data_IF_305330441596
#
_entry.id   IF_305330441596
#
_cell.length_a   1.000
_cell.length_b   1.000
_cell.length_c   1.000
_cell.angle_alpha   90.00
_cell.angle_beta   90.00
_cell.angle_gamma   90.00
#
_symmetry.space_group_name_H-M   'P 1'
#
loop_
_entity.id
_entity.type
_entity.pdbx_description
1 polymer ?
#
# COMPACT_ATOMS: atom_id res chain seq x y z
N UNK A 1 -24.10 20.23 16.73
CA UNK A 1 -25.02 20.62 16.34
C UNK A 1 -25.02 20.34 14.59
N UNK A 2 -25.73 19.39 13.85
CA UNK A 2 -25.89 19.24 12.78
C UNK A 2 -25.93 20.39 11.83
N UNK A 3 -24.88 20.37 10.87
CA UNK A 3 -24.53 21.80 9.78
C UNK A 3 -24.92 20.61 8.59
N UNK A 4 -25.56 21.17 7.66
CA UNK A 4 -25.76 20.84 6.78
C UNK A 4 -25.37 21.61 6.11
N UNK A 5 -24.39 22.29 5.06
CA UNK A 5 -23.76 23.32 4.05
C UNK A 5 -23.89 22.37 2.84
N UNK A 6 -25.11 22.92 1.72
CA UNK A 6 -25.28 22.38 0.24
C UNK A 6 -24.64 23.70 -0.32
N UNK A 7 -23.19 23.61 -0.95
CA UNK A 7 -22.66 24.52 -2.01
C UNK A 7 -23.27 24.45 -3.23
N UNK A 8 -24.19 25.72 -3.15
CA UNK A 8 -24.82 26.25 -4.17
C UNK A 8 -24.17 27.21 -4.68
N UNK A 9 -23.13 26.16 -5.81
CA UNK A 9 -22.43 27.12 -6.78
C UNK A 9 -23.12 27.60 -7.94
N UNK A 10 -23.64 28.75 -8.25
CA UNK A 10 -24.26 29.02 -9.81
C UNK A 10 -23.54 28.46 -10.82
N UNK A 11 -24.05 27.76 -11.68
CA UNK A 11 -23.59 26.92 -12.55
C UNK A 11 -23.29 28.61 -13.50
N UNK A 12 -21.90 28.47 -13.74
CA UNK A 12 -21.23 28.98 -15.19
C UNK A 12 -20.77 28.17 -15.90
N UNK A 13 -20.91 28.14 -17.40
CA UNK A 13 -20.71 26.75 -18.22
C UNK A 13 -19.03 27.33 -18.36
N UNK A 14 -18.36 26.08 -18.22
CA UNK A 14 -17.44 25.68 -19.10
C UNK A 14 -17.16 24.28 -19.26
N UNK A 15 -17.42 23.79 -20.70
CA UNK A 15 -17.04 22.22 -21.18
C UNK A 15 -16.17 21.20 -20.41
N UNK A 16 -16.75 20.09 -20.74
CA UNK A 16 -15.51 18.61 -20.66
C UNK A 16 -14.09 19.44 -20.80
N UNK A 17 -13.45 19.43 -19.96
CA UNK A 17 -11.95 19.26 -19.98
C UNK A 17 -11.74 18.20 -18.65
N UNK A 18 -11.46 16.81 -19.64
CA UNK A 18 -10.50 16.08 -19.01
C UNK A 18 -9.13 16.68 -18.15
N UNK A 19 -9.48 16.84 -16.60
CA UNK A 19 -8.81 17.44 -15.77
C UNK A 19 -7.44 16.64 -15.60
N UNK A 20 -7.01 16.13 -16.15
CA UNK A 20 -5.64 15.57 -16.41
C UNK A 20 -5.12 15.88 -14.39
N UNK A 21 -4.88 15.02 -13.34
CA UNK A 21 -4.07 15.20 -12.62
C UNK A 21 -2.99 16.28 -12.57
N UNK A 22 -1.93 16.44 -13.77
CA UNK A 22 -0.93 17.85 -13.99
C UNK A 22 -1.15 19.10 -13.35
N UNK A 23 -2.00 19.64 -13.39
CA UNK A 23 -3.10 20.83 -12.32
C UNK A 23 -2.63 21.01 -11.02
N UNK A 24 -2.50 20.05 -10.22
CA UNK A 24 -2.67 19.57 -8.91
C UNK A 24 -1.39 18.46 -8.42
N UNK A 25 -0.13 18.63 -9.11
CA UNK A 25 1.41 18.04 -9.28
C UNK A 25 1.52 18.46 -7.70
N UNK A 26 2.12 17.47 -6.92
CA UNK A 26 2.77 17.85 -5.79
C UNK A 26 4.04 18.91 -5.87
N UNK A 27 4.18 19.82 -5.36
CA UNK A 27 5.44 20.71 -5.27
C UNK A 27 6.39 19.47 -5.20
N UNK A 28 7.33 19.75 -6.15
CA UNK A 28 8.57 19.07 -5.92
C UNK A 28 9.13 19.01 -4.56
N UNK A 29 8.67 17.89 -3.58
CA UNK A 29 9.37 17.04 -3.06
C UNK A 29 10.28 16.18 -3.27
N UNK A 30 11.36 16.18 -3.81
CA UNK A 30 12.48 15.03 -4.66
C UNK A 30 12.00 13.62 -3.48
N UNK A 31 10.70 13.38 -3.45
CA UNK A 31 10.52 11.83 -2.68
C UNK A 31 9.32 11.39 -2.86
N UNK A 32 8.62 11.39 -3.75
CA UNK A 32 7.43 11.23 -3.80
C UNK A 32 7.41 9.26 -5.05
N UNK A 33 8.74 9.54 -5.37
CA UNK A 33 9.03 8.25 -6.64
C UNK A 33 10.20 7.64 -6.18
N UNK A 34 10.50 7.33 -4.74
CA UNK A 34 11.74 6.53 -4.03
C UNK A 34 11.01 6.70 -2.61
N UNK A 35 9.73 5.82 -2.26
CA UNK A 35 9.84 5.58 -1.11
C UNK A 35 10.51 3.98 -1.12
N UNK A 36 11.72 3.70 -0.69
CA UNK A 36 11.92 2.54 0.10
C UNK A 36 11.40 2.43 1.33
N UNK A 37 10.43 1.38 1.78
CA UNK A 37 10.13 1.34 3.02
C UNK A 37 10.91 0.56 3.66
N UNK A 38 11.48 1.61 4.82
CA UNK A 38 12.23 1.40 5.94
C UNK A 38 10.91 0.65 6.75
N UNK A 39 10.51 -0.46 6.47
CA UNK A 39 9.67 -1.51 7.61
C UNK A 39 10.09 -1.52 8.97
N UNK A 40 9.59 -0.78 9.86
CA UNK A 40 9.78 -0.90 11.37
C UNK A 40 8.95 -2.36 11.89
N UNK A 41 9.58 -3.40 11.68
CA UNK A 41 9.14 -4.54 12.35
C UNK A 41 8.71 -4.57 13.59
N UNK A 42 7.74 -4.59 14.38
CA UNK A 42 7.32 -5.01 15.37
C UNK A 42 7.44 -6.31 16.02
N UNK A 43 8.78 -6.58 16.63
CA UNK A 43 8.75 -7.75 17.52
C UNK A 43 8.62 -6.81 18.60
N UNK A 44 7.29 -7.68 19.75
CA UNK A 44 7.21 -7.54 21.32
C UNK A 44 8.18 -8.13 21.66
N UNK A 45 8.82 -7.37 23.01
CA UNK A 45 9.34 -8.08 24.29
C UNK A 45 9.36 -6.98 25.62
N UNK A 46 8.96 -7.44 26.41
CA UNK A 46 8.81 -7.49 27.83
C UNK A 46 9.37 -6.59 29.00
N UNK A 47 9.11 -5.44 29.88
CA UNK A 47 9.65 -4.98 30.87
C UNK A 47 11.30 -4.77 31.06
N UNK A 48 11.48 -4.08 31.63
CA UNK A 48 11.17 -3.27 33.53
C UNK A 48 11.93 -2.27 34.11
N UNK A 49 11.39 -1.26 34.21
CA UNK A 49 11.93 -0.40 35.42
C UNK A 49 12.25 0.85 35.67
N UNK A 50 12.73 1.57 36.03
CA UNK A 50 12.29 3.41 36.54
C UNK A 50 13.96 3.56 36.52
N UNK A 51 13.83 4.72 36.61
CA UNK A 51 14.11 5.90 36.99
C UNK A 51 15.53 6.32 37.65
N UNK A 52 16.00 7.77 37.43
CA UNK A 52 16.05 9.00 38.03
C UNK A 52 17.42 9.51 37.75
N UNK A 53 16.96 11.19 38.14
CA UNK A 53 17.76 12.23 37.96
C UNK A 53 19.34 12.68 37.27
N UNK A 54 19.47 13.65 36.58
CA UNK A 54 20.10 14.86 36.97
C UNK A 54 20.48 15.59 36.19
N UNK A 55 20.24 16.96 36.10
CA UNK A 55 20.53 18.16 35.38
C UNK A 55 21.95 18.25 35.01
N UNK A 56 22.58 19.21 34.06
CA UNK A 56 23.06 20.47 33.48
C UNK A 56 24.46 19.83 32.41
N UNK A 57 24.60 20.65 31.95
CA UNK A 57 24.64 22.20 31.21
C UNK A 57 25.70 22.17 29.73
N UNK A 58 25.51 22.67 28.95
CA UNK A 58 26.73 23.31 28.10
C UNK A 58 27.99 22.91 28.18
N UNK A 59 28.68 22.67 26.93
CA UNK A 59 29.52 23.03 25.99
C UNK A 59 29.68 22.59 24.75
N UNK A 60 29.37 23.89 23.67
CA UNK A 60 29.73 23.74 22.73
C UNK A 60 31.08 23.72 21.94
N UNK A 61 31.59 22.63 21.72
CA UNK A 61 32.53 22.49 20.51
C UNK A 61 32.54 21.79 19.74
N UNK A 62 32.20 22.90 18.39
CA UNK A 62 32.68 22.66 16.80
C UNK A 62 33.87 21.52 16.59
N UNK A 63 34.11 20.32 16.66
CA UNK A 63 35.52 20.06 16.08
C UNK A 63 35.04 19.77 14.68
N UNK A 64 35.42 19.89 13.53
CA UNK A 64 35.24 19.40 12.02
C UNK A 64 36.16 18.21 12.44
N UNK A 65 35.85 17.05 11.99
CA UNK A 65 36.32 15.69 11.67
C UNK A 65 35.90 15.36 10.29
N UNK A 66 36.45 15.73 9.61
CA UNK A 66 37.09 15.16 8.37
C UNK A 66 36.88 13.84 8.30
N UNK A 67 35.81 13.15 8.34
CA UNK A 67 35.46 11.83 8.21
C UNK A 67 36.02 11.43 6.76
N UNK A 68 36.92 11.00 6.53
CA UNK A 68 37.21 9.94 5.04
C UNK A 68 36.13 9.25 4.69
N UNK A 69 35.61 9.43 3.68
CA UNK A 69 34.61 8.55 2.58
C UNK A 69 35.27 7.23 2.93
N UNK A 70 35.20 6.21 3.68
CA UNK A 70 35.24 4.84 2.97
C UNK A 70 34.24 4.24 2.53
N UNK A 71 34.79 4.57 1.02
CA UNK A 71 34.12 3.94 -0.01
C UNK A 71 34.27 2.02 0.17
N UNK A 72 33.09 1.51 0.72
CA UNK A 72 32.34 0.73 0.78
C UNK A 72 32.75 -0.11 -0.74
N UNK A 73 33.61 -0.34 -1.36
CA UNK A 73 33.74 -0.85 -2.86
C UNK A 73 32.28 -2.11 -2.47
N UNK A 74 31.09 -2.06 -3.21
CA UNK A 74 30.46 -2.88 -3.36
C UNK A 74 30.96 -3.98 -3.91
N UNK A 75 31.20 -4.89 -2.92
CA UNK A 75 31.75 -6.63 -3.48
C UNK A 75 30.60 -6.86 -4.44
N UNK A 76 30.73 -6.48 -5.95
CA UNK A 76 29.87 -7.24 -6.84
C UNK A 76 29.90 -8.55 -6.83
N UNK A 77 28.93 -9.18 -6.20
CA UNK A 77 28.11 -10.38 -6.02
C UNK A 77 28.27 -11.02 -7.32
N UNK A 78 29.43 -12.16 -7.64
CA UNK A 78 29.02 -12.56 -8.90
C UNK A 78 27.57 -13.35 -9.23
N UNK A 79 26.99 -12.65 -10.57
CA UNK A 79 25.96 -12.98 -10.40
C UNK A 79 26.00 -14.91 -11.48
N UNK A 80 25.62 -15.78 -11.12
CA UNK A 80 25.86 -17.00 -11.25
C UNK A 80 24.39 -17.67 -12.28
N UNK A 81 24.49 -18.37 -13.30
CA UNK A 81 23.51 -18.79 -14.20
C UNK A 81 23.04 -20.12 -14.61
N UNK A 82 21.92 -20.44 -14.20
CA UNK A 82 21.04 -21.50 -14.50
C UNK A 82 20.22 -21.92 -15.37
N UNK A 83 20.23 -21.83 -16.84
CA UNK A 83 19.29 -22.33 -17.39
C UNK A 83 19.04 -20.41 -17.84
N UNK A 84 18.13 -19.82 -17.85
CA UNK A 84 17.43 -18.49 -17.63
C UNK A 84 17.54 -17.34 -16.61
N UNK A 85 17.89 -18.53 -15.51
CA UNK A 85 17.73 -17.87 -14.45
C UNK A 85 19.14 -17.34 -13.79
N UNK A 86 18.78 -15.80 -13.12
CA UNK A 86 20.33 -15.48 -12.42
C UNK A 86 20.10 -15.31 -11.20
N UNK A 87 21.25 -15.95 -10.37
CA UNK A 87 21.29 -16.29 -8.91
C UNK A 87 22.70 -15.36 -8.41
N UNK A 88 22.46 -15.40 -7.19
CA UNK A 88 23.46 -15.28 -5.89
C UNK A 88 23.34 -16.32 -5.03
N UNK A 89 24.59 -16.54 -4.48
CA UNK A 89 24.91 -17.55 -3.45
C UNK A 89 24.77 -16.61 -2.13
N UNK A 90 24.03 -16.94 -1.02
CA UNK A 90 24.24 -16.23 0.15
C UNK A 90 24.47 -17.53 1.38
N UNK A 91 25.15 -18.02 2.16
CA UNK A 91 24.70 -18.74 2.95
C UNK A 91 24.96 -20.14 2.82
N UNK A 92 25.14 -20.77 1.57
CA UNK A 92 24.83 -21.81 0.71
C UNK A 92 23.78 -22.07 0.45
N UNK A 93 22.65 -21.22 -0.06
CA UNK A 93 21.36 -21.28 -0.83
C UNK A 93 21.49 -19.99 -2.24
N UNK A 94 20.50 -20.30 -2.78
CA UNK A 94 20.18 -19.66 -3.95
C UNK A 94 19.74 -18.63 -3.58
N UNK A 95 19.85 -17.36 -3.81
CA UNK A 95 18.84 -16.30 -4.04
C UNK A 95 18.44 -15.70 -5.66
N UNK A 96 17.31 -15.92 -6.05
CA UNK A 96 17.07 -16.03 -7.42
C UNK A 96 16.83 -14.31 -7.73
N UNK A 97 17.61 -13.82 -8.08
CA UNK A 97 17.85 -12.19 -9.24
C UNK A 97 18.02 -12.29 -10.10
N UNK A 98 17.44 -12.50 -11.07
CA UNK A 98 17.23 -12.48 -12.33
C UNK A 98 16.76 -13.20 -13.38
N UNK A 99 16.11 -12.94 -14.00
CA UNK A 99 15.20 -14.04 -15.12
C UNK A 99 15.28 -13.10 -16.48
N UNK A 100 16.07 -13.88 -17.41
CA UNK A 100 16.36 -13.64 -18.84
C UNK A 100 15.28 -14.41 -20.03
N UNK A 101 14.79 -15.38 -19.87
CA UNK A 101 13.40 -16.10 -20.29
C UNK A 101 12.63 -15.34 -20.97
N UNK A 102 11.85 -16.03 -21.44
CA UNK A 102 10.44 -15.94 -22.56
C UNK A 102 8.65 -16.21 -22.34
N UNK A 103 9.13 -17.73 -21.08
CA UNK A 103 8.15 -18.46 -20.97
C UNK A 103 6.88 -17.17 -20.25
N UNK A 104 5.89 -17.87 -20.84
CA UNK A 104 4.62 -17.34 -20.45
C UNK A 104 4.16 -17.83 -18.85
N UNK A 105 4.47 -19.01 -19.08
CA UNK A 105 3.75 -19.71 -17.75
C UNK A 105 5.47 -20.17 -17.03
N UNK A 106 5.48 -19.98 -15.73
CA UNK A 106 6.96 -20.47 -15.54
C UNK A 106 6.95 -21.18 -13.87
N UNK A 107 7.34 -22.36 -13.67
CA UNK A 107 7.71 -23.09 -12.31
C UNK A 107 9.26 -22.25 -11.71
N UNK A 108 9.12 -21.53 -10.84
CA UNK A 108 10.13 -21.61 -10.54
C UNK A 108 10.85 -22.91 -9.74
N UNK A 109 12.68 -22.82 -10.08
CA UNK A 109 13.32 -24.41 -9.69
C UNK A 109 13.69 -24.54 -8.09
N UNK A 110 13.52 -25.44 -7.67
CA UNK A 110 13.69 -25.49 -6.09
C UNK A 110 14.98 -25.84 -6.07
N UNK A 111 15.70 -25.76 -6.84
CA UNK A 111 17.39 -25.62 -6.84
C UNK A 111 17.67 -24.78 -7.77
N UNK A 112 18.78 -24.06 -7.77
CA UNK A 112 19.74 -23.40 -8.99
C UNK A 112 20.80 -23.53 -8.94
N UNK A 113 21.66 -24.77 -9.76
CA UNK A 113 23.14 -25.01 -9.47
C UNK A 113 23.15 -25.60 -8.83
N UNK A 114 22.84 -26.67 -7.92
CA UNK A 114 21.96 -27.64 -7.07
C UNK A 114 22.05 -27.14 -5.27
N UNK A 115 21.76 -25.41 -5.81
CA UNK A 115 21.13 -24.58 -4.31
C UNK A 115 19.94 -24.88 -4.22
N UNK A 116 19.36 -24.88 -3.24
CA UNK A 116 18.02 -24.72 -2.46
C UNK A 116 17.34 -22.90 -2.86
N UNK A 117 16.49 -23.00 -3.86
CA UNK A 117 16.20 -21.26 -3.99
C UNK A 117 15.12 -20.93 -3.02
N UNK A 118 15.86 -19.94 -1.73
CA UNK A 118 15.29 -19.65 -0.74
C UNK A 118 14.44 -18.17 -0.85
N UNK A 119 15.07 -17.70 -1.65
CA UNK A 119 14.67 -15.93 -2.13
C UNK A 119 13.96 -16.02 -3.56
N UNK A 120 13.44 -14.59 -3.68
CA UNK A 120 13.14 -13.90 -4.76
C UNK A 120 13.55 -12.71 -4.73
N UNK A 121 14.50 -11.84 -4.85
CA UNK A 121 15.12 -11.08 -4.62
C UNK A 121 14.79 -9.86 -5.18
N UNK A 122 14.90 -8.20 -4.93
CA UNK A 122 14.22 -7.35 -5.58
C UNK A 122 14.70 -7.16 -7.06
N UNK A 123 13.28 -7.43 -7.96
CA UNK A 123 13.34 -6.78 -9.82
C UNK A 123 14.29 -7.90 -10.20
N UNK A 124 14.18 -9.16 -9.75
CA UNK A 124 14.17 -10.33 -10.20
C UNK A 124 13.60 -10.88 -11.53
N UNK A 125 12.13 -10.65 -11.47
CA UNK A 125 11.29 -10.53 -12.63
C UNK A 125 10.48 -9.20 -13.37
N UNK A 126 11.16 -8.26 -12.50
CA UNK A 126 10.55 -6.54 -12.95
C UNK A 126 10.47 -6.46 -14.46
N UNK A 127 9.33 -5.46 -14.40
CA UNK A 127 9.14 -5.42 -16.37
C UNK A 127 9.19 -6.40 -17.01
N UNK A 128 9.17 -8.15 -16.84
CA UNK A 128 8.66 -9.08 -17.19
C UNK A 128 6.74 -8.67 -17.67
N UNK A 129 7.41 -8.20 -19.32
CA UNK A 129 5.91 -7.97 -20.09
C UNK A 129 5.13 -9.19 -20.79
N UNK A 130 5.72 -10.14 -20.88
CA UNK A 130 5.55 -11.95 -21.31
C UNK A 130 4.89 -12.79 -20.31
N UNK A 131 5.18 -13.16 -18.65
CA UNK A 131 5.00 -13.74 -18.23
C UNK A 131 3.64 -13.64 -17.49
N UNK A 132 2.33 -14.59 -17.67
CA UNK A 132 1.11 -14.50 -17.74
C UNK A 132 0.75 -15.46 -16.06
N UNK A 133 1.61 -16.20 -16.02
CA UNK A 133 1.55 -16.97 -14.91
C UNK A 133 3.05 -17.36 -14.35
N UNK A 134 2.73 -17.20 -12.37
CA UNK A 134 4.28 -17.77 -12.05
C UNK A 134 3.72 -18.85 -10.83
N UNK A 135 4.85 -19.64 -10.90
CA UNK A 135 4.77 -21.22 -9.42
C UNK A 135 5.76 -20.35 -8.92
N UNK A 136 5.50 -20.03 -7.42
CA UNK A 136 6.55 -19.58 -6.98
C UNK A 136 7.14 -21.18 -5.80
N UNK A 137 7.85 -21.54 -5.85
CA UNK A 137 8.32 -23.17 -5.46
C UNK A 137 8.07 -23.10 -4.02
N UNK A 138 8.35 -24.35 -3.44
CA UNK A 138 8.28 -24.65 -1.91
C UNK A 138 8.98 -24.30 -1.13
N UNK A 139 10.34 -24.37 -1.55
CA UNK A 139 11.67 -24.06 -0.81
C UNK A 139 11.91 -22.56 -0.68
N UNK A 140 11.38 -21.58 -1.23
CA UNK A 140 11.17 -20.14 -1.53
C UNK A 140 10.38 -19.92 -0.22
N UNK A 141 11.37 -18.91 0.62
CA UNK A 141 11.02 -18.39 2.13
C UNK A 141 10.72 -16.83 1.45
N UNK A 142 11.24 -16.53 0.48
CA UNK A 142 11.56 -14.87 1.39
C UNK A 142 10.55 -14.27 -0.85
N UNK A 143 9.50 -13.66 -0.56
CA UNK A 143 9.39 -12.73 -2.11
C UNK A 143 9.56 -11.62 -1.91
N UNK A 144 10.89 -10.58 -2.48
CA UNK A 144 11.24 -9.61 -1.51
C UNK A 144 10.10 -8.30 -2.35
N UNK A 145 10.40 -7.31 -1.91
CA UNK A 145 9.56 -5.81 -2.76
C UNK A 145 10.16 -5.73 -3.92
N UNK A 146 9.35 -5.29 -4.92
CA UNK A 146 9.12 -5.22 -6.33
C UNK A 146 10.24 -6.62 -7.03
N UNK A 147 10.06 -7.77 -6.38
CA UNK A 147 10.27 -8.77 -7.48
C UNK A 147 9.87 -9.09 -8.30
N UNK A 148 8.14 -8.58 -8.96
CA UNK A 148 7.53 -8.93 -9.96
C UNK A 148 6.88 -7.54 -10.47
N UNK A 149 7.63 -6.34 -9.30
CA UNK A 149 6.95 -5.03 -10.28
C UNK A 149 7.00 -4.71 -11.40
N UNK A 150 6.20 -4.14 -12.13
CA UNK A 150 6.05 -4.05 -13.58
C UNK A 150 5.28 -5.28 -14.45
N UNK A 151 5.45 -6.38 -13.64
CA UNK A 151 5.04 -7.64 -14.74
C UNK A 151 3.38 -7.00 -15.34
N UNK A 152 3.72 -6.53 -16.24
CA UNK A 152 1.99 -5.96 -17.15
C UNK A 152 1.26 -7.61 -17.25
N UNK A 153 1.52 -8.67 -17.64
CA UNK A 153 1.09 -9.16 -18.37
C UNK A 153 0.75 -10.27 -17.41
N UNK A 154 1.10 -10.37 -16.23
CA UNK A 154 0.99 -11.38 -15.43
C UNK A 154 -0.36 -11.34 -14.30
N UNK A 155 -0.88 -12.53 -14.94
CA UNK A 155 -2.19 -12.49 -14.90
C UNK A 155 -2.80 -13.53 -13.08
N UNK A 156 -1.62 -14.69 -13.22
CA UNK A 156 -1.58 -15.37 -11.99
C UNK A 156 -0.48 -15.74 -10.69
N UNK A 157 -0.73 -15.36 -10.08
CA UNK A 157 0.72 -15.72 -8.95
C UNK A 157 0.19 -17.24 -8.15
N UNK A 158 0.89 -18.45 -8.00
CA UNK A 158 0.64 -19.16 -6.91
C UNK A 158 2.36 -19.18 -5.99
N UNK A 159 1.85 -19.05 -4.69
CA UNK A 159 2.56 -19.68 -3.73
C UNK A 159 2.89 -20.72 -3.01
N UNK A 160 3.86 -20.96 -3.11
CA UNK A 160 4.21 -22.67 -2.28
C UNK A 160 4.10 -22.56 -0.74
N UNK A 161 4.66 -23.63 -0.37
CA UNK A 161 3.87 -23.57 1.21
C UNK A 161 5.38 -23.29 2.12
N UNK A 162 6.15 -23.17 1.65
CA UNK A 162 7.58 -22.17 2.29
C UNK A 162 7.50 -20.62 2.08
N UNK A 163 6.70 -20.51 1.47
CA UNK A 163 6.67 -18.67 1.56
C UNK A 163 6.26 -18.01 2.74
N UNK A 164 7.21 -17.39 3.31
CA UNK A 164 6.85 -16.87 4.71
C UNK A 164 6.90 -15.32 5.13
N UNK A 165 7.41 -14.97 3.40
CA UNK A 165 7.74 -13.28 3.32
C UNK A 165 7.52 -13.07 1.94
N UNK A 166 6.02 -12.16 1.61
CA UNK A 166 5.72 -11.41 0.76
C UNK A 166 5.80 -9.83 0.86
N UNK A 167 6.15 -8.91 0.10
CA UNK A 167 5.70 -7.53 0.72
C UNK A 167 4.38 -6.89 -0.74
N UNK A 168 3.46 -6.43 0.00
CA UNK A 168 2.43 -5.85 -0.60
C UNK A 168 3.12 -5.14 -2.08
N UNK A 169 4.26 -4.55 -2.06
CA UNK A 169 5.16 -4.09 -3.13
C UNK A 169 5.39 -4.94 -4.27
N UNK A 170 5.75 -6.68 -3.64
CA UNK A 170 6.60 -7.52 -4.88
C UNK A 170 5.38 -7.56 -6.12
N UNK A 171 4.21 -7.20 -6.16
CA UNK A 171 3.36 -7.16 -7.07
C UNK A 171 2.67 -5.55 -7.69
N UNK A 172 3.72 -4.67 -7.46
CA UNK A 172 3.53 -2.98 -7.80
C UNK A 172 3.53 -3.14 -9.35
N UNK A 173 2.61 -2.29 -9.80
CA UNK A 173 1.95 -1.83 -11.06
C UNK A 173 2.22 -3.50 -11.85
N UNK A 174 1.11 -4.75 -11.74
CA UNK A 174 1.26 -5.65 -11.95
C UNK A 174 -0.56 -5.69 -12.89
N UNK A 175 -1.36 -4.38 -13.12
CA UNK A 175 -2.36 -4.13 -14.07
C UNK A 175 -3.63 -5.43 -14.15
N UNK A 176 -2.61 -6.60 -14.68
CA UNK A 176 -3.13 -7.49 -15.42
C UNK A 176 -3.73 -9.00 -14.07
N UNK A 177 -3.02 -8.84 -13.06
CA UNK A 177 -2.63 -9.70 -11.74
C UNK A 177 -4.28 -9.97 -11.59
N UNK A 178 -4.88 -10.92 -11.55
CA UNK A 178 -6.45 -11.55 -11.02
C UNK A 178 -6.62 -12.44 -9.78
N UNK A 179 -5.65 -13.27 -9.87
CA UNK A 179 -5.64 -13.89 -9.05
C UNK A 179 -4.50 -14.91 -8.45
N UNK A 180 -3.93 -14.13 -6.50
CA UNK A 180 -2.70 -14.70 -6.08
C UNK A 180 -3.59 -16.37 -5.02
N UNK A 181 -3.36 -17.65 -5.59
CA UNK A 181 -3.50 -18.48 -4.54
C UNK A 181 -2.37 -19.09 -3.97
N UNK A 182 -2.89 -19.75 -2.79
CA UNK A 182 -1.57 -19.76 -1.60
C UNK A 182 -2.06 -21.33 -1.89
N UNK A 183 -0.62 -22.35 -1.77
CA UNK A 183 -0.67 -23.55 -1.40
C UNK A 183 -1.80 -23.83 0.15
N UNK A 184 -2.55 -24.86 0.09
CA UNK A 184 -3.02 -25.18 1.59
C UNK A 184 -2.20 -25.75 2.31
N UNK A 185 -0.74 -25.97 2.39
CA UNK A 185 -0.21 -26.37 3.09
C UNK A 185 0.62 -25.21 3.80
N UNK A 186 0.52 -23.91 3.23
CA UNK A 186 1.65 -22.68 3.50
C UNK A 186 1.28 -22.53 5.35
N UNK A 187 2.36 -21.78 5.70
CA UNK A 187 2.13 -22.15 7.11
C UNK A 187 1.73 -20.36 7.10
N UNK A 188 1.69 -19.24 6.67
CA UNK A 188 1.97 -17.93 6.53
C UNK A 188 0.80 -17.24 6.43
N UNK A 189 0.05 -17.93 5.32
CA UNK A 189 -0.91 -17.24 4.19
C UNK A 189 -1.76 -17.86 3.62
N UNK A 190 -2.52 -17.27 3.41
CA UNK A 190 -4.22 -18.14 2.80
C UNK A 190 -4.52 -17.68 1.77
N UNK A 191 -5.68 -17.66 0.90
CA UNK A 191 -6.10 -16.82 0.20
C UNK A 191 -7.61 -17.20 -0.04
N UNK A 192 -8.22 -15.93 -0.56
CA UNK A 192 -9.66 -15.66 -0.48
C UNK A 192 -10.46 -14.91 -1.69
N UNK A 193 -10.87 -16.14 -3.21
CA UNK A 193 -11.25 -15.31 -3.82
C UNK A 193 -10.10 -14.58 -4.77
N UNK A 194 -9.14 -15.51 -4.74
CA UNK A 194 -7.76 -14.37 -5.49
C UNK A 194 -7.21 -13.57 -4.47
N UNK A 195 -7.67 -13.31 -3.46
CA UNK A 195 -6.81 -11.98 -2.63
C UNK A 195 -6.12 -12.95 -1.82
N UNK A 196 -5.26 -12.12 -1.65
CA UNK A 196 -3.25 -12.92 -0.61
C UNK A 196 -4.18 -12.43 0.90
N UNK A 197 -4.01 -12.97 1.68
CA UNK A 197 -4.34 -12.82 3.74
C UNK A 197 -3.07 -13.64 3.92
N UNK A 198 -3.04 -13.11 5.36
CA UNK A 198 -2.23 -13.78 6.31
C UNK A 198 -3.38 -14.96 6.93
N UNK A 199 -2.32 -16.38 7.24
CA UNK A 199 -2.71 -17.70 7.42
C UNK A 199 -4.29 -17.39 8.27
N UNK A 200 -4.29 -16.58 9.16
CA UNK A 200 -5.83 -16.36 10.30
C UNK A 200 -6.63 -15.67 9.52
N UNK A 201 -6.62 -15.10 8.32
CA UNK A 201 -7.01 -13.58 7.83
C UNK A 201 -7.25 -12.77 8.78
N UNK A 202 -6.29 -12.15 9.39
CA UNK A 202 -6.34 -11.30 10.07
C UNK A 202 -6.21 -10.05 9.43
N UNK A 203 -5.80 -9.98 8.14
CA UNK A 203 -4.90 -9.20 7.52
C UNK A 203 -5.21 -9.53 5.92
N UNK A 204 -5.44 -8.74 5.74
CA UNK A 204 -5.63 -8.48 4.15
C UNK A 204 -4.64 -8.10 3.53
N UNK A 205 -3.69 -8.62 2.76
CA UNK A 205 -2.08 -8.37 2.67
C UNK A 205 -2.00 -7.79 1.17
N UNK A 206 -2.81 -8.24 0.23
CA UNK A 206 -2.95 -7.68 -1.25
C UNK A 206 -4.19 -8.07 -2.50
N UNK A 207 -4.47 -7.55 -2.45
CA UNK A 207 -5.42 -7.18 -3.33
C UNK A 207 -5.02 -7.42 -4.98
N UNK A 208 -4.82 -8.29 -5.65
CA UNK A 208 -4.48 -8.55 -7.06
C UNK A 208 -5.26 -7.33 -8.17
N UNK A 209 -4.12 -6.08 -8.76
CA UNK A 209 -4.74 -4.92 -9.18
C UNK A 209 -5.90 -5.40 -10.59
N UNK A 210 -5.82 -6.40 -11.03
CA UNK A 210 -6.80 -6.39 -11.45
C UNK A 210 -8.04 -6.87 -11.61
N UNK A 211 -8.08 -7.61 -10.12
CA UNK A 211 -9.34 -8.18 -9.71
C UNK A 211 -10.54 -7.21 -9.70
N UNK A 212 -11.63 -8.02 -10.60
CA UNK A 212 -12.92 -6.63 -10.95
C UNK A 212 -14.23 -7.17 -10.06
N UNK A 213 -14.32 -6.27 -9.89
CA UNK A 213 -16.09 -6.80 -8.42
C UNK A 213 -16.73 -5.22 -8.45
N UNK A 214 -17.90 -5.47 -8.94
CA UNK A 214 -18.72 -4.24 -8.13
C UNK A 214 -18.72 -3.76 -7.25
N UNK A 215 -18.80 -4.68 -6.30
CA UNK A 215 -18.46 -4.45 -5.17
C UNK A 215 -17.35 -5.33 -4.34
N UNK A 216 -16.61 -5.45 -3.22
CA UNK A 216 -15.68 -5.81 -2.88
C UNK A 216 -16.29 -5.84 -1.41
N UNK A 217 -16.44 -6.81 -0.77
CA UNK A 217 -16.63 -7.44 0.78
C UNK A 217 -15.76 -7.33 1.51
N UNK A 218 -14.73 -7.13 2.52
CA UNK A 218 -14.02 -7.43 3.23
C UNK A 218 -14.38 -8.72 4.14
N UNK A 219 -13.84 -9.56 4.61
CA UNK A 219 -14.36 -10.37 4.95
C UNK A 219 -14.64 -10.49 6.32
N UNK A 220 -15.32 -11.21 6.85
CA UNK A 220 -15.83 -11.03 8.33
C UNK A 220 -14.67 -11.74 9.67
N UNK A 221 -13.94 -10.82 9.97
CA UNK A 221 -13.24 -11.21 11.04
C UNK A 221 -11.61 -10.82 10.47
N UNK A 222 -11.37 -10.35 9.47
CA UNK A 222 -10.24 -9.27 8.67
C UNK A 222 -10.02 -7.99 9.96
N UNK A 223 -9.24 -8.05 10.62
CA UNK A 223 -8.68 -6.80 11.51
C UNK A 223 -8.25 -5.48 10.99
N UNK A 224 -7.01 -5.91 10.11
CA UNK A 224 -6.65 -5.09 8.94
C UNK A 224 -6.67 -5.05 7.56
N UNK A 225 -6.85 -4.36 7.00
CA UNK A 225 -6.44 -4.04 5.31
C UNK A 225 -4.57 -2.89 5.39
N UNK A 226 -3.76 -4.30 4.91
CA UNK A 226 -2.56 -3.58 5.08
C UNK A 226 -2.18 -2.60 3.91
N UNK A 227 -1.00 -2.54 4.58
CA UNK A 227 -0.15 -0.93 3.33
C UNK A 227 -0.41 -0.89 2.24
N UNK A 228 -0.96 -0.70 1.44
CA UNK A 228 -1.12 -0.83 -0.01
C UNK A 228 -1.84 -2.29 -0.50
N UNK A 229 -2.69 -2.39 0.55
CA UNK A 229 -2.80 -3.73 0.25
C UNK A 229 -4.20 -3.56 -1.32
N UNK A 230 -4.48 -3.05 -1.55
CA UNK A 230 -5.55 -2.36 -2.63
C UNK A 230 -4.80 -1.03 -3.90
N UNK A 231 -3.59 -0.90 -3.41
CA UNK A 231 -2.95 0.36 -4.10
C UNK A 231 -2.78 -0.71 -5.38
N UNK A 232 -3.54 0.54 -6.54
CA UNK A 232 -3.70 0.86 -8.15
C UNK A 232 -4.96 -0.49 -8.48
N UNK A 233 -5.79 -1.45 -7.57
CA UNK A 233 -6.46 -2.09 -7.67
C UNK A 233 -7.58 -0.91 -8.86
N UNK A 234 -7.79 -1.33 -9.65
CA UNK A 234 -8.44 -0.68 -11.43
C UNK A 234 -9.84 -1.58 -11.58
N UNK A 235 -10.12 -2.84 -11.31
CA UNK A 235 -11.78 -3.32 -11.13
C UNK A 235 -12.56 -3.68 -10.28
N UNK A 236 -11.82 -3.09 -8.92
CA UNK A 236 -13.26 -2.54 -8.27
C UNK A 236 -13.11 -0.93 -7.84
N UNK A 237 -15.18 -1.24 -7.73
CA UNK A 237 -15.64 0.03 -7.88
C UNK A 237 -16.09 0.42 -6.62
N UNK A 238 -16.67 -0.18 -5.60
CA UNK A 238 -17.55 -0.83 -4.05
C UNK A 238 -15.90 -1.42 -3.28
N UNK A 239 -16.20 -1.12 -1.96
CA UNK A 239 -15.37 -1.54 -0.96
C UNK A 239 -16.61 -1.64 0.31
N UNK A 240 -16.95 -2.61 0.76
CA UNK A 240 -17.35 -2.58 2.13
C UNK A 240 -16.61 -2.54 3.54
N UNK A 241 -16.15 -2.64 4.53
CA UNK A 241 -15.11 -2.21 5.31
C UNK A 241 -16.25 -3.28 6.50
N UNK A 242 -15.84 -4.35 6.95
CA UNK A 242 -16.20 -4.71 7.97
C UNK A 242 -15.83 -4.09 9.47
N UNK A 243 -17.14 -4.77 10.24
CA UNK A 243 -16.49 -4.64 11.81
C UNK A 243 -15.10 -4.70 12.34
N UNK A 244 -14.68 -3.68 13.31
CA UNK A 244 -13.50 -4.05 13.83
C UNK A 244 -12.19 -4.25 12.66
N UNK A 245 -12.56 -3.91 11.44
CA UNK A 245 -11.08 -3.37 10.77
C UNK A 245 -10.63 -2.42 10.68
N UNK A 246 -9.56 -2.39 10.95
CA UNK A 246 -8.72 -1.13 10.77
C UNK A 246 -8.22 -0.87 9.17
N UNK A 247 -7.61 0.46 8.62
CA UNK A 247 -7.06 0.73 7.63
C UNK A 247 -5.23 1.11 8.32
N UNK A 248 -4.54 0.71 7.17
CA UNK A 248 -2.85 1.08 6.90
C UNK A 248 -2.87 1.72 5.96
N UNK A 249 -1.38 2.55 6.02
CA UNK A 249 -1.41 3.93 4.94
C UNK A 249 -1.14 3.19 3.72
N UNK A 250 -1.39 4.34 2.04
CA UNK A 250 -1.51 3.86 0.97
C UNK A 250 -2.22 2.68 0.79
N UNK A 251 -3.54 2.33 2.10
CA UNK A 251 -4.64 1.00 1.68
C UNK A 251 -5.12 1.12 0.13
N UNK A 252 -5.75 2.49 -0.45
CA UNK A 252 -6.11 2.31 -1.55
C UNK A 252 -5.84 3.55 -2.33
N UNK A 253 -4.19 3.59 -2.43
CA UNK A 253 -3.40 3.94 -2.85
C UNK A 253 -3.63 4.31 -4.82
N UNK A 254 -4.00 5.08 -4.83
CA UNK A 254 -4.90 4.99 -6.66
C UNK A 254 -5.67 3.67 -7.22
N UNK A 255 -6.78 3.79 -6.42
CA UNK A 255 -7.66 3.03 -6.53
C UNK A 255 -8.54 3.89 -7.32
N UNK A 256 -8.19 4.03 -8.59
CA UNK A 256 -8.81 4.89 -9.80
C UNK A 256 -10.51 4.89 -10.21
N UNK A 257 -10.46 3.72 -10.31
CA UNK A 257 -11.90 3.17 -10.26
C UNK A 257 -13.12 3.07 -8.88
N UNK A 258 -12.42 3.10 -7.60
CA UNK A 258 -13.51 3.32 -6.60
C UNK A 258 -14.34 4.21 -6.57
N UNK A 259 -15.39 4.11 -6.26
CA UNK A 259 -16.63 4.86 -6.48
C UNK A 259 -17.31 5.32 -5.07
N UNK A 260 -17.49 4.08 -4.70
CA UNK A 260 -18.03 4.23 -2.87
C UNK A 260 -17.06 3.12 -1.97
N UNK A 261 -17.20 3.61 -1.17
CA UNK A 261 -16.08 3.33 0.20
C UNK A 261 -17.25 3.45 1.73
N UNK A 262 -18.30 2.25 2.41
CA UNK A 262 -18.25 1.90 3.60
C UNK A 262 -18.10 1.40 4.55
N UNK A 263 -18.15 2.04 5.53
CA UNK A 263 -17.77 1.36 6.91
C UNK A 263 -18.72 0.46 8.17
N UNK A 264 -18.83 -0.76 8.18
CA UNK A 264 -20.02 -1.38 8.91
C UNK A 264 -19.87 -1.29 10.19
N UNK A 265 -18.35 -1.03 10.64
CA UNK A 265 -18.12 -0.43 12.14
C UNK A 265 -17.45 1.00 12.13
N UNK A 266 -16.64 1.38 13.38
CA UNK A 266 -16.07 2.41 13.78
C UNK A 266 -14.33 1.77 13.39
N UNK A 267 -13.86 2.96 12.83
CA UNK A 267 -12.64 2.93 12.56
C UNK A 267 -12.47 4.13 13.36
N UNK A 268 -10.87 3.67 14.12
CA UNK A 268 -9.61 4.79 14.60
C UNK A 268 -9.57 6.23 13.94
N UNK A 269 -8.70 5.58 12.74
CA UNK A 269 -8.25 6.54 11.85
C UNK A 269 -8.04 6.48 10.60
N UNK A 270 -8.71 7.45 9.63
CA UNK A 270 -7.88 7.12 8.16
C UNK A 270 -6.42 7.66 7.95
N UNK A 271 -5.63 6.82 7.66
CA UNK A 271 -4.09 6.94 7.60
C UNK A 271 -3.46 7.87 6.38
N UNK A 272 -2.39 8.14 6.68
CA UNK A 272 -1.57 8.73 5.38
C UNK A 272 -2.16 8.22 4.10
N UNK A 273 -2.01 9.06 2.95
CA UNK A 273 -1.87 8.15 1.77
C UNK A 273 -3.31 7.31 1.46
N UNK A 274 -4.37 6.78 2.51
CA UNK A 274 -4.91 6.05 2.41
C UNK A 274 -5.77 5.63 0.93
N UNK A 275 -6.58 6.97 0.81
CA UNK A 275 -7.40 7.28 -0.20
C UNK A 275 -6.41 8.18 -1.38
N UNK A 276 -5.46 8.36 -1.42
CA UNK A 276 -4.59 9.01 -2.34
C UNK A 276 -5.26 8.51 -4.06
N UNK A 277 -4.92 9.43 -4.44
CA UNK A 277 -5.64 9.34 -5.92
C UNK A 277 -6.71 8.64 -6.27
N UNK A 278 -7.94 8.39 -5.73
CA UNK A 278 -9.04 7.77 -5.84
C UNK A 278 -9.88 8.92 -6.54
N UNK A 279 -9.53 9.08 -7.72
CA UNK A 279 -10.08 9.88 -8.91
C UNK A 279 -11.67 9.44 -9.29
N UNK A 280 -12.34 8.64 -8.68
CA UNK A 280 -13.71 8.52 -9.07
C UNK A 280 -14.25 8.50 -7.85
N UNK A 281 -13.75 8.57 -6.15
CA UNK A 281 -14.87 8.19 -4.98
C UNK A 281 -15.85 9.85 -4.82
N UNK A 282 -16.73 9.09 -4.92
CA UNK A 282 -18.04 9.96 -5.38
C UNK A 282 -18.38 10.94 -3.31
N UNK A 283 -18.63 9.63 -2.37
CA UNK A 283 -19.02 9.45 -1.62
C UNK A 283 -18.32 9.14 -0.18
N UNK A 284 -17.96 9.93 0.99
CA UNK A 284 -17.12 9.53 1.78
C UNK A 284 -17.89 9.85 3.32
N UNK A 285 -18.66 8.51 4.07
CA UNK A 285 -19.09 8.89 5.22
C UNK A 285 -18.40 8.01 6.11
N UNK A 286 -17.78 9.04 6.96
CA UNK A 286 -16.92 8.59 8.15
C UNK A 286 -17.76 7.60 9.81
N UNK A 287 -17.40 7.09 9.78
CA UNK A 287 -18.31 6.43 10.66
C UNK A 287 -18.19 7.37 12.06
N UNK A 288 -19.08 6.80 13.35
CA UNK A 288 -18.80 7.28 14.74
C UNK A 288 -17.34 6.85 14.90
N UNK A 289 -16.73 7.44 15.95
CA UNK A 289 -15.25 6.71 16.45
C UNK A 289 -14.22 7.26 15.38
N UNK A 290 -14.20 7.53 14.55
CA UNK A 290 -12.63 7.94 13.36
C UNK A 290 -12.47 9.53 14.35
N UNK A 291 -11.39 9.15 14.60
CA UNK A 291 -10.62 10.52 15.54
C UNK A 291 -9.92 11.59 15.03
N UNK A 292 -9.39 10.73 13.54
CA UNK A 292 -8.05 11.51 12.96
C UNK A 292 -8.10 11.05 11.88
N UNK A 293 -7.28 11.68 10.76
CA UNK A 293 -7.69 12.08 9.11
C UNK A 293 -6.05 12.58 9.00
N UNK A 294 -4.97 11.31 8.63
CA UNK A 294 -3.65 11.29 8.36
C UNK A 294 -3.47 12.30 7.22
N UNK A 295 -1.98 12.40 6.60
CA UNK A 295 -1.57 13.28 5.71
C UNK A 295 -1.95 12.72 4.32
N UNK A 296 -2.61 13.90 3.56
CA UNK A 296 -3.07 12.90 2.11
C UNK A 296 -3.70 11.93 2.02
N UNK A 297 -4.64 11.64 2.82
CA UNK A 297 -5.70 10.73 2.80
C UNK A 297 -6.74 10.35 1.81
N UNK A 298 -7.05 11.79 1.58
CA UNK A 298 -7.75 11.92 0.41
C UNK A 298 -7.32 12.44 -0.89
N UNK A 299 -5.81 12.95 -0.71
CA UNK A 299 -5.99 14.03 -1.92
C UNK A 299 -5.97 13.68 -3.39
N UNK A 300 -6.17 14.50 -3.59
CA UNK A 300 -6.59 14.56 -5.22
C UNK A 300 -7.98 13.67 -5.73
N UNK A 301 -8.55 13.60 -4.49
CA UNK A 301 -9.91 12.94 -4.66
C UNK A 301 -10.93 13.24 -5.34
N UNK A 302 -10.55 14.21 -6.68
CA UNK A 302 -11.58 15.01 -7.49
C UNK A 302 -13.26 14.64 -7.91
N UNK A 303 -13.16 13.24 -7.39
CA UNK A 303 -14.53 12.44 -7.88
C UNK A 303 -15.43 12.88 -6.63
N UNK A 304 -14.94 13.13 -5.41
CA UNK A 304 -15.35 13.38 -4.19
C UNK A 304 -16.60 14.64 -4.23
N UNK A 305 -17.95 14.61 -4.10
CA UNK A 305 -19.08 15.28 -4.36
C UNK A 305 -19.72 15.60 -2.47
N UNK A 306 -19.78 14.23 -2.09
CA UNK A 306 -20.51 14.38 -0.65
C UNK A 306 -19.38 13.91 0.21
N UNK A 307 -19.39 14.42 1.98
CA UNK A 307 -18.40 14.34 2.68
C UNK A 307 -19.09 14.32 4.14
N UNK A 308 -19.45 13.48 5.13
CA UNK A 308 -19.53 13.13 6.39
C UNK A 308 -18.39 13.39 7.03
N UNK A 309 -18.40 14.08 8.21
CA UNK A 309 -17.12 13.99 9.16
C UNK A 309 -18.14 13.99 10.29
N UNK A 310 -18.13 12.80 11.40
CA UNK A 310 -18.22 12.73 12.43
C UNK A 310 -17.96 13.75 13.32
N UNK A 311 -18.46 13.76 14.70
CA UNK A 311 -18.60 14.62 15.65
C UNK A 311 -17.36 14.13 16.27
N UNK A 312 -16.69 12.99 16.32
CA UNK A 312 -15.06 12.19 16.91
C UNK A 312 -13.90 12.65 15.78
N UNK A 313 -14.28 13.04 15.22
CA UNK A 313 -13.22 13.84 14.82
C UNK A 313 -12.23 15.14 15.53
N UNK A 314 -10.81 14.81 16.01
CA UNK A 314 -10.38 15.43 16.69
C UNK A 314 -9.67 16.39 15.85
N UNK A 315 -8.88 15.31 14.67
CA UNK A 315 -7.73 15.97 13.94
C UNK A 315 -7.59 15.86 12.59
N UNK A 316 -7.79 16.28 11.72
CA UNK A 316 -7.47 16.29 10.20
C UNK A 316 -6.21 17.18 9.52
N UNK A 317 -5.25 16.64 8.93
CA UNK A 317 -3.93 17.18 8.66
C UNK A 317 -4.77 18.59 6.88
N UNK A 318 -3.90 18.87 7.42
CA UNK A 318 -4.07 20.26 6.46
C UNK A 318 -4.32 20.22 4.93
N UNK A 319 -3.46 19.14 4.67
CA UNK A 319 -3.17 18.05 3.11
C UNK A 319 -4.55 17.21 3.31
N UNK A 320 -4.84 16.69 4.09
CA UNK A 320 -5.84 15.00 4.09
C UNK A 320 -6.84 15.48 2.62
N UNK A 321 -7.09 16.62 2.32
CA UNK A 321 -8.27 16.29 1.60
C UNK A 321 -8.03 17.87 0.27
N UNK A 322 -6.92 17.99 0.39
CA UNK A 322 -5.39 18.84 -0.94
C UNK A 322 -6.17 18.53 -2.02
N UNK A 323 -6.03 19.09 -3.45
CA UNK A 323 -6.77 18.94 -4.48
C UNK A 323 -8.40 17.89 -4.58
N UNK A 324 -9.36 18.12 -3.72
CA UNK A 324 -10.79 17.52 -3.72
C UNK A 324 -11.44 18.71 -4.27
N UNK A 325 -11.41 19.05 -5.15
CA UNK A 325 -12.04 20.07 -6.05
C UNK A 325 -13.65 20.24 -6.02
N UNK A 326 -14.12 18.73 -5.96
CA UNK A 326 -15.24 18.45 -6.02
C UNK A 326 -16.40 18.44 -5.40
N UNK A 327 -16.32 18.85 -3.70
CA UNK A 327 -17.07 18.22 -2.69
C UNK A 327 -17.98 19.76 -2.66
N UNK A 328 -19.46 19.51 -3.13
CA UNK A 328 -20.69 19.99 -3.18
C UNK A 328 -21.45 19.83 -1.68
N UNK A 329 -21.84 18.76 -1.19
CA UNK A 329 -22.30 18.77 0.16
C UNK A 329 -21.39 17.93 1.37
N UNK A 330 -21.61 18.85 2.29
CA UNK A 330 -21.06 18.29 3.52
C UNK A 330 -21.93 18.08 4.94
N UNK A 331 -21.68 16.83 5.13
CA UNK A 331 -22.63 16.65 6.77
C UNK A 331 -21.31 16.85 7.69
N UNK A 332 -20.84 17.91 8.60
CA UNK A 332 -20.20 18.13 9.74
C UNK A 332 -20.79 18.21 10.93
N UNK A 333 -19.70 17.38 11.82
CA UNK A 333 -20.22 17.44 13.25
C UNK A 333 -18.74 17.54 14.10
N UNK A 334 -18.88 18.58 15.19
CA UNK A 334 -18.09 18.48 15.61
C UNK A 334 -17.07 19.92 15.70
N UNK A 335 -16.41 20.24 16.29
CA UNK A 335 -15.61 21.38 16.89
C UNK A 335 -14.49 21.65 15.44
N UNK A 336 -13.68 20.18 15.71
CA UNK A 336 -12.68 19.98 14.84
C UNK A 336 -13.38 20.23 12.84
N UNK A 337 -14.15 19.30 12.90
CA UNK A 337 -14.72 19.40 11.78
C UNK A 337 -15.31 20.56 10.79
N UNK A 338 -16.37 21.26 12.24
CA UNK A 338 -17.17 22.77 11.28
C UNK A 338 -15.53 23.67 11.11
N UNK A 339 -14.93 23.81 12.38
CA UNK A 339 -13.64 24.73 11.68
C UNK A 339 -12.79 24.31 10.61
N UNK A 340 -12.71 23.31 10.12
CA UNK A 340 -11.49 22.87 9.26
C UNK A 340 -12.14 22.76 7.90
N UNK A 341 -13.77 22.59 7.81
CA UNK A 341 -14.44 22.81 6.58
C UNK A 341 -14.71 24.33 5.94
N UNK A 342 -14.84 25.15 7.27
CA UNK A 342 -15.25 27.07 7.25
C UNK A 342 -13.46 27.08 6.50
N UNK A 343 -12.80 26.59 6.88
CA UNK A 343 -11.25 26.92 6.33
C UNK A 343 -11.58 26.57 4.65
N UNK A 344 -11.59 25.43 3.91
CA UNK A 344 -11.65 24.66 3.18
C UNK A 344 -12.61 25.30 2.02
N UNK A 345 -13.66 26.06 2.23
CA UNK A 345 -14.20 26.58 1.63
C UNK A 345 -14.13 28.14 0.90
N UNK A 346 -12.68 28.55 1.76
CA UNK A 346 -12.14 30.04 1.14
C UNK A 346 -11.17 30.20 0.01
#
# INVERSE_FOLDING_TARGET
MKLIVKNLFLSVLCGLLVCTVSACAPKKDKQADSYVSEGESSAAQDSTEKADDTEESFEDRSESSEGSEESTAEESEDIMTDGDFGYILAEGVAQLCAYYGDDTVLDIPEELGGNSVTAITAGAFANNTSLLQINVGNSVVNVAEGAFSGCTALEKVSLGNGVAVVYASSFDACPALEEIEVSVANGSYSTVEGVLYTKDKSELVRCPQGLSAEEFVVPEGTSLVGNGAFRKCSGINAVVLPEGCELSSNAFFHCDNLRTFSFEGAVSTVPDYCFFGCVLLEEIALPEGVECLGEYAFFGCVGLRKLSLPATVTAISDTAFECCTGIEEAEVEGDCATEWYSNYQK
#
